data_IF_258321724712
#
_entry.id   IF_258321724712
#
_cell.length_a   1.000
_cell.length_b   1.000
_cell.length_c   1.000
_cell.angle_alpha   90.00
_cell.angle_beta   90.00
_cell.angle_gamma   90.00
#
_symmetry.space_group_name_H-M   'P 1'
#
loop_
_entity.id
_entity.type
_entity.pdbx_description
1 polymer ?
#
# COMPACT_ATOMS: atom_id res chain seq x y z
N UNK A 1 -12.99 -9.35 2.52
CA UNK A 1 -11.63 -8.24 2.65
C UNK A 1 -11.43 -7.72 3.76
N UNK A 2 -10.61 -7.49 4.38
CA UNK A 2 -9.97 -6.99 5.87
C UNK A 2 -9.67 -5.25 5.29
N UNK A 3 -10.15 -4.93 5.64
CA UNK A 3 -9.37 -3.42 6.20
C UNK A 3 -8.17 -3.14 6.92
N UNK A 4 -7.52 -2.37 6.52
CA UNK A 4 -6.35 -2.23 7.23
C UNK A 4 -6.04 -0.76 6.97
N UNK A 5 -6.18 0.43 8.22
CA UNK A 5 -5.91 1.87 8.34
C UNK A 5 -4.26 1.96 8.37
N UNK A 6 -3.77 2.50 7.30
CA UNK A 6 -2.18 2.81 7.53
C UNK A 6 -1.77 3.60 8.40
N UNK A 7 -2.60 4.71 8.58
CA UNK A 7 -2.53 5.63 10.09
C UNK A 7 -1.94 5.10 11.27
N UNK A 8 -2.71 3.42 11.27
CA UNK A 8 -2.21 2.69 12.56
C UNK A 8 -0.65 2.61 13.12
N UNK A 9 0.29 2.93 11.50
CA UNK A 9 1.54 2.60 11.59
C UNK A 9 2.21 4.38 11.83
N UNK A 10 1.04 4.91 12.03
CA UNK A 10 1.86 6.30 12.08
C UNK A 10 1.26 7.50 11.06
N UNK A 11 1.40 8.72 11.40
CA UNK A 11 0.70 9.48 9.80
C UNK A 11 1.88 10.10 9.31
N UNK A 12 3.21 9.87 9.24
CA UNK A 12 3.92 10.20 8.32
C UNK A 12 4.88 8.56 7.70
N UNK A 13 5.01 8.38 6.88
CA UNK A 13 5.46 7.16 6.41
C UNK A 13 6.72 7.24 5.34
N UNK A 14 7.40 7.43 6.19
CA UNK A 14 9.02 7.93 4.83
C UNK A 14 9.75 6.75 4.95
N UNK A 15 10.24 5.64 5.86
CA UNK A 15 11.59 5.06 5.71
C UNK A 15 11.45 3.67 5.11
N UNK A 16 11.85 3.54 4.67
CA UNK A 16 12.05 2.20 3.74
C UNK A 16 11.78 0.58 5.07
N UNK A 17 13.04 0.56 5.79
CA UNK A 17 12.73 -0.32 7.05
C UNK A 17 11.59 -0.53 7.53
N UNK A 18 11.18 1.00 7.42
CA UNK A 18 9.53 1.02 8.75
C UNK A 18 8.54 0.26 7.49
N UNK A 19 8.59 0.36 6.29
CA UNK A 19 7.90 -0.53 5.83
C UNK A 19 7.77 -2.01 5.72
N UNK A 20 8.58 -2.46 6.21
CA UNK A 20 8.88 -4.00 6.54
C UNK A 20 8.43 -4.28 7.80
N UNK A 21 8.97 -3.31 8.74
CA UNK A 21 8.34 -3.15 10.25
C UNK A 21 6.62 -3.15 10.34
N UNK A 22 6.19 -2.37 9.72
CA UNK A 22 4.65 -2.08 9.94
C UNK A 22 4.11 -3.66 9.04
N UNK A 23 4.74 -3.74 8.00
CA UNK A 23 3.91 -5.65 7.61
C UNK A 23 4.31 -6.81 8.61
N UNK A 24 5.23 -6.64 9.07
CA UNK A 24 5.47 -7.70 10.38
C UNK A 24 4.81 -7.59 11.01
N UNK A 25 4.24 -6.47 11.86
CA UNK A 25 3.71 -6.29 12.81
C UNK A 25 1.90 -6.39 12.45
N UNK A 26 1.40 -6.44 11.15
CA UNK A 26 0.49 -7.19 11.00
C UNK A 26 -0.07 -8.61 10.54
N UNK A 27 1.26 -8.88 9.76
CA UNK A 27 1.06 -10.48 9.34
C UNK A 27 0.35 -11.67 9.74
N UNK A 28 0.64 -11.53 11.10
CA UNK A 28 -0.17 -12.70 12.24
C UNK A 28 -1.61 -12.94 12.17
N UNK A 29 -2.17 -11.31 11.22
CA UNK A 29 -3.45 -11.18 11.60
C UNK A 29 -4.04 -11.46 9.69
N UNK A 30 -3.37 -12.06 8.79
CA UNK A 30 -3.60 -11.54 7.89
C UNK A 30 -4.28 -13.37 7.79
N UNK A 31 -5.33 -13.46 6.56
CA UNK A 31 -5.93 -14.71 5.69
C UNK A 31 -5.57 -14.75 4.53
N UNK A 32 -4.84 -14.69 3.48
CA UNK A 32 -4.55 -14.51 2.08
C UNK A 32 -5.89 -14.71 1.27
N UNK A 33 -7.01 -15.94 1.76
CA UNK A 33 -8.00 -15.86 1.25
C UNK A 33 -8.91 -15.06 1.77
N UNK A 34 -8.69 -13.92 2.22
CA UNK A 34 -9.68 -12.86 2.28
C UNK A 34 -10.01 -11.72 1.65
N UNK A 35 -8.69 -11.61 1.35
CA UNK A 35 -7.76 -10.01 0.84
C UNK A 35 -7.66 -9.17 1.80
N UNK A 36 -6.99 -7.81 1.11
CA UNK A 36 -6.72 -6.75 2.10
C UNK A 36 -7.26 -5.42 1.33
N UNK A 37 -7.84 -4.86 1.66
CA UNK A 37 -7.80 -3.32 1.13
C UNK A 37 -6.95 -2.20 2.12
N UNK A 38 -6.55 -1.88 1.53
CA UNK A 38 -5.24 -0.55 2.39
C UNK A 38 -5.98 0.61 2.28
N UNK A 39 -6.29 1.25 3.73
CA UNK A 39 -7.29 2.68 3.93
C UNK A 39 -6.21 4.12 4.17
N UNK A 40 -5.99 5.02 3.75
CA UNK A 40 -5.23 5.80 3.69
C UNK A 40 -5.80 6.98 4.53
N UNK A 41 -7.23 7.04 4.92
CA UNK A 41 -7.53 7.97 6.43
C UNK A 41 -6.52 8.03 7.36
N UNK A 42 -6.22 8.96 7.58
CA UNK A 42 -5.00 9.84 8.83
C UNK A 42 -3.71 9.68 8.25
N UNK A 43 -3.54 9.13 7.40
CA UNK A 43 -2.53 9.30 7.25
C UNK A 43 -1.88 10.57 6.16
N UNK A 44 -0.76 11.66 6.35
CA UNK A 44 -0.29 13.05 5.68
C UNK A 44 0.90 12.66 4.94
N UNK A 45 2.06 11.93 5.02
CA UNK A 45 2.81 11.71 3.87
C UNK A 45 3.30 10.04 4.29
N UNK A 46 3.07 9.65 2.66
CA UNK A 46 3.82 8.13 2.45
C UNK A 46 5.03 8.98 1.65
N UNK A 47 6.23 8.21 1.04
CA UNK A 47 7.32 7.92 0.34
C UNK A 47 6.73 6.88 0.03
N UNK A 48 7.53 7.02 -1.66
CA UNK A 48 7.40 5.62 -2.69
C UNK A 48 8.83 4.39 -1.73
N UNK A 49 9.22 5.06 -1.23
CA UNK A 49 10.36 3.98 -0.73
C UNK A 49 9.82 3.05 0.42
N UNK A 50 9.47 3.48 1.47
CA UNK A 50 8.59 2.77 2.68
C UNK A 50 7.34 2.42 1.82
N UNK A 51 6.18 2.62 0.66
CA UNK A 51 5.22 2.41 0.17
C UNK A 51 5.50 0.98 -1.09
N UNK A 52 6.98 1.17 -1.78
CA UNK A 52 7.25 -0.01 -2.25
C UNK A 52 8.01 -1.31 -1.15
N UNK A 53 8.49 -1.12 -0.50
CA UNK A 53 8.55 -2.12 0.46
C UNK A 53 7.49 -3.04 1.71
N UNK A 54 6.42 -1.84 1.95
CA UNK A 54 4.70 -2.33 2.42
C UNK A 54 4.21 -3.33 1.10
N UNK A 55 4.30 -3.06 0.89
CA UNK A 55 3.58 -3.22 -0.81
C UNK A 55 4.21 -4.84 -1.43
N UNK A 56 5.41 -4.74 -1.52
CA UNK A 56 6.25 -6.22 -1.74
C UNK A 56 5.99 -7.09 -0.99
N UNK A 57 5.96 -6.99 0.64
CA UNK A 57 5.86 -7.75 1.32
C UNK A 57 4.53 -8.22 1.87
N UNK A 58 3.48 -7.55 1.72
CA UNK A 58 2.05 -7.45 1.45
C UNK A 58 1.81 -8.34 0.89
N UNK A 59 1.64 -7.86 -0.61
CA UNK A 59 1.70 -8.00 -2.19
C UNK A 59 2.09 -9.78 -2.69
N UNK A 60 3.20 -10.08 -1.74
CA UNK A 60 3.79 -11.49 -2.35
C UNK A 60 2.86 -12.70 -0.84
N UNK A 61 3.01 -11.83 0.33
CA UNK A 61 2.18 -12.47 1.10
C UNK A 61 0.70 -13.16 1.07
N UNK A 62 -0.07 -11.98 0.46
CA UNK A 62 -1.40 -12.06 -0.01
C UNK A 62 -1.90 -12.37 -1.14
N UNK A 63 -0.62 -13.11 -2.02
CA UNK A 63 -0.65 -13.43 -3.56
C UNK A 63 -1.70 -12.88 -4.49
N UNK A 64 -1.34 -11.37 -4.33
CA UNK A 64 -1.54 -10.05 -4.90
C UNK A 64 -2.78 -9.89 -4.46
N UNK A 65 -3.72 -10.04 -3.62
CA UNK A 65 -5.16 -9.92 -3.39
C UNK A 65 -5.17 -8.96 -2.49
N UNK A 66 -5.00 -7.46 -2.96
CA UNK A 66 -4.29 -6.35 -2.36
C UNK A 66 -4.94 -5.31 -3.37
N UNK A 67 -6.46 -4.47 -2.61
CA UNK A 67 -6.67 -3.31 -3.21
C UNK A 67 -6.02 -2.08 -2.56
N UNK A 68 -5.80 -0.96 -3.54
CA UNK A 68 -5.79 0.56 -2.20
C UNK A 68 -6.87 1.19 -2.46
N UNK A 69 -7.59 1.57 -1.85
CA UNK A 69 -8.72 2.15 -1.16
C UNK A 69 -8.83 3.33 -2.03
N UNK A 70 -9.63 4.00 -2.93
CA UNK A 70 -9.46 5.46 -3.16
C UNK A 70 -9.17 6.70 -2.28
N UNK A 71 -8.32 7.62 -2.78
CA UNK A 71 -7.73 8.26 -2.17
C UNK A 71 -7.30 9.71 -2.13
N UNK A 72 -7.79 10.70 -1.96
CA UNK A 72 -7.03 12.36 -1.69
C UNK A 72 -6.08 12.92 -1.03
N UNK A 73 -4.96 12.00 -0.64
CA UNK A 73 -4.13 12.01 -0.49
C UNK A 73 -2.81 12.74 -1.71
N UNK A 74 -1.89 13.33 -1.57
CA UNK A 74 -1.03 13.70 -2.72
C UNK A 74 -0.08 12.83 -2.97
N UNK A 75 0.59 12.50 -1.78
CA UNK A 75 1.53 11.89 -1.40
C UNK A 75 1.33 10.62 -1.69
N UNK A 76 0.40 9.94 -1.46
CA UNK A 76 -0.52 8.47 -1.86
C UNK A 76 -0.21 8.51 -3.70
N UNK A 77 -1.17 9.42 -4.04
CA UNK A 77 -0.91 9.51 -5.72
C UNK A 77 0.35 9.91 -6.35
N UNK A 78 1.19 10.44 -5.91
CA UNK A 78 2.45 10.84 -5.85
C UNK A 78 3.40 9.51 -5.87
N UNK A 79 3.10 8.98 -5.28
CA UNK A 79 3.73 7.61 -5.24
C UNK A 79 3.33 6.51 -6.19
N UNK A 80 2.19 6.54 -6.60
CA UNK A 80 1.42 5.63 -7.39
C UNK A 80 2.42 5.39 -8.80
N UNK A 81 2.76 6.53 -9.74
CA UNK A 81 2.93 6.50 -10.95
C UNK A 81 4.79 6.28 -10.70
N UNK A 82 5.74 6.09 -9.32
CA UNK A 82 6.81 6.13 -9.28
C UNK A 82 7.13 4.16 -9.22
N UNK A 83 6.16 3.72 -8.21
CA UNK A 83 6.31 2.61 -8.03
C UNK A 83 5.84 1.38 -9.81
N UNK A 84 4.53 2.28 -10.15
CA UNK A 84 4.17 1.29 -11.91
C UNK A 84 5.68 1.62 -12.65
N UNK A 85 6.16 2.63 -12.39
CA UNK A 85 7.30 2.92 -13.44
C UNK A 85 8.89 2.13 -13.10
N UNK A 86 8.90 1.81 -11.70
CA UNK A 86 9.92 1.33 -11.18
C UNK A 86 9.87 -0.27 -11.42
N UNK A 87 8.74 -1.21 -11.23
CA UNK A 87 8.30 -2.38 -11.11
C UNK A 87 7.35 -2.87 -11.85
N UNK A 88 7.68 -4.34 -12.20
CA UNK A 88 6.90 -5.43 -13.35
C UNK A 88 6.14 -6.15 -12.58
N UNK A 89 6.15 -6.48 -11.08
CA UNK A 89 5.56 -7.41 -10.70
C UNK A 89 4.50 -6.92 -9.83
N UNK A 90 4.13 -8.17 -8.69
CA UNK A 90 3.20 -7.96 -7.85
C UNK A 90 2.54 -6.36 -7.27
N UNK A 91 3.64 -6.01 -7.12
CA UNK A 91 3.47 -4.36 -6.93
C UNK A 91 3.06 -3.50 -8.04
N UNK A 92 3.41 -3.66 -9.18
CA UNK A 92 2.61 -2.96 -10.42
C UNK A 92 1.52 -3.11 -10.53
N UNK A 93 1.32 -4.46 -10.61
CA UNK A 93 -0.24 -5.01 -10.65
C UNK A 93 -1.60 -4.35 -9.77
N UNK A 94 -0.68 -4.27 -8.19
CA UNK A 94 -1.63 -4.09 -7.30
C UNK A 94 -1.82 -1.84 -7.67
N UNK A 95 -1.01 -1.53 -7.78
CA UNK A 95 -0.87 0.00 -8.46
C UNK A 95 -1.39 -0.01 -9.58
N UNK A 96 -1.40 -0.68 -10.70
CA UNK A 96 -2.06 -0.06 -12.21
C UNK A 96 -3.55 -0.77 -11.93
N UNK A 97 -4.15 -1.40 -11.03
CA UNK A 97 -5.72 -1.69 -10.21
C UNK A 97 -6.82 -0.42 -9.32
N UNK A 98 -5.23 0.18 -8.55
CA UNK A 98 -5.60 1.43 -7.94
C UNK A 98 -5.71 2.37 -8.48
N UNK A 99 -4.53 2.78 -9.90
CA UNK A 99 -4.56 4.10 -10.56
C UNK A 99 -6.31 4.17 -11.13
N UNK A 100 -6.48 3.17 -11.54
CA UNK A 100 -7.74 3.00 -12.81
C UNK A 100 -9.18 3.00 -11.74
N UNK A 101 -8.79 3.10 -10.43
CA UNK A 101 -10.21 3.16 -9.65
C UNK A 101 -9.73 4.57 -9.15
N UNK A 102 -8.72 5.50 -9.03
CA UNK A 102 -8.42 6.66 -8.23
C UNK A 102 -9.40 7.55 -9.12
N UNK A 103 -10.17 8.49 -7.91
CA UNK A 103 -10.81 10.12 -8.83
C UNK A 103 -9.70 10.65 -9.51
N UNK A 104 -10.40 11.15 -11.03
CA UNK A 104 -9.53 11.77 -11.75
C UNK A 104 -9.32 13.14 -11.11
N UNK A 105 -8.46 14.28 -11.23
CA UNK A 105 -8.65 15.56 -10.49
C UNK A 105 -9.97 16.15 -11.57
#
# INVERSE_FOLDING_TARGET
>A
MKVIKLSKFGTVLISRPAGLESFNAIRSDLDPKEGVALDFEGVLTVTPSWFDEFLINLGTYMEGNVELLPTQNASVLASLPILVSARDDVVADIVRRAIEKMPQS
#
